data_IF_585213050347
#
_entry.id   IF_585213050347
#
_cell.length_a   1.000
_cell.length_b   1.000
_cell.length_c   1.000
_cell.angle_alpha   90.00
_cell.angle_beta   90.00
_cell.angle_gamma   90.00
#
_symmetry.space_group_name_H-M   'P 1'
#
loop_
_entity.id
_entity.type
_entity.pdbx_description
1 polymer ?
#
# COMPACT_ATOMS: atom_id res chain seq x y z
N UNK A 1 -10.29 -79.22 -32.98
CA UNK A 1 -8.83 -78.12 -32.75
C UNK A 1 -9.16 -77.00 -34.12
N UNK A 2 -8.59 -75.32 -33.59
CA UNK A 2 -8.48 -74.54 -33.91
C UNK A 2 -9.49 -73.86 -34.66
N UNK A 3 -9.53 -73.02 -34.98
CA UNK A 3 -8.52 -71.37 -33.94
C UNK A 3 -9.97 -70.25 -33.58
N UNK A 4 -9.41 -69.63 -32.83
CA UNK A 4 -9.98 -68.24 -32.33
C UNK A 4 -9.49 -67.50 -32.58
N UNK A 5 -9.95 -66.65 -33.70
CA UNK A 5 -9.20 -65.22 -34.25
C UNK A 5 -9.24 -64.45 -32.98
N UNK A 6 -8.00 -64.52 -32.49
CA UNK A 6 -8.05 -62.89 -31.29
C UNK A 6 -8.19 -61.85 -32.46
N UNK A 7 -9.16 -61.07 -32.25
CA UNK A 7 -9.47 -59.65 -32.77
C UNK A 7 -8.01 -58.49 -31.92
N UNK A 8 -6.86 -58.52 -32.64
CA UNK A 8 -6.12 -57.92 -32.43
C UNK A 8 -6.34 -56.18 -31.55
N UNK A 9 -6.80 -55.63 -30.79
CA UNK A 9 -7.19 -54.39 -30.50
C UNK A 9 -6.22 -53.55 -30.51
N UNK A 10 -6.89 -52.50 -31.39
CA UNK A 10 -5.96 -51.64 -32.23
C UNK A 10 -5.76 -50.56 -30.71
N UNK A 11 -4.15 -49.96 -30.41
CA UNK A 11 -3.83 -49.28 -29.81
C UNK A 11 -4.38 -48.09 -29.51
N UNK A 12 -4.87 -47.28 -28.00
CA UNK A 12 -5.75 -46.43 -28.28
C UNK A 12 -5.58 -45.43 -28.85
N UNK A 13 -5.78 -44.37 -29.37
CA UNK A 13 -5.69 -43.20 -30.07
C UNK A 13 -5.32 -42.49 -28.89
N UNK A 14 -4.40 -42.35 -28.48
CA UNK A 14 -3.92 -40.63 -27.63
C UNK A 14 -4.62 -39.65 -28.18
N UNK A 15 -5.82 -38.90 -28.06
CA UNK A 15 -5.55 -37.53 -28.28
C UNK A 15 -4.41 -36.92 -28.14
N UNK A 16 -3.79 -36.15 -28.87
CA UNK A 16 -2.70 -34.99 -29.31
C UNK A 16 -3.39 -34.22 -28.64
N UNK A 17 -2.41 -33.84 -27.66
CA UNK A 17 -2.40 -32.98 -26.52
C UNK A 17 -2.87 -31.41 -27.45
N UNK A 18 -4.09 -30.43 -27.66
CA UNK A 18 -3.77 -29.53 -28.29
C UNK A 18 -3.03 -28.68 -28.27
N UNK A 19 -2.37 -27.96 -29.19
CA UNK A 19 -1.19 -26.99 -28.98
C UNK A 19 -1.72 -25.86 -28.52
N UNK A 20 -1.36 -25.45 -27.15
CA UNK A 20 -1.32 -24.41 -26.06
C UNK A 20 -1.73 -22.84 -26.84
N UNK A 21 -2.45 -22.40 -26.97
CA UNK A 21 -2.38 -20.86 -27.53
C UNK A 21 -1.10 -20.03 -27.13
N UNK A 22 -1.00 -19.17 -27.26
CA UNK A 22 0.31 -18.42 -27.01
C UNK A 22 -0.64 -17.29 -25.24
N UNK A 23 -1.66 -17.08 -25.51
CA UNK A 23 -2.10 -16.87 -24.19
C UNK A 23 -2.40 -17.47 -23.42
N UNK A 24 -2.73 -18.97 -23.45
CA UNK A 24 -2.65 -19.91 -22.58
C UNK A 24 -1.42 -20.09 -21.81
N UNK A 25 -0.03 -19.86 -22.06
CA UNK A 25 1.24 -20.11 -21.71
C UNK A 25 1.75 -18.44 -21.08
N UNK A 26 1.22 -17.53 -21.54
CA UNK A 26 1.56 -16.36 -20.91
C UNK A 26 0.40 -16.16 -19.51
N UNK A 27 -0.41 -16.90 -19.53
CA UNK A 27 -1.35 -16.75 -18.36
C UNK A 27 -0.38 -17.99 -17.48
N UNK A 28 -0.41 -19.02 -17.85
CA UNK A 28 0.09 -19.81 -17.01
C UNK A 28 1.89 -19.71 -16.46
N UNK A 29 2.67 -19.17 -17.26
CA UNK A 29 3.59 -18.12 -16.39
C UNK A 29 3.70 -17.00 -15.63
N UNK A 30 2.63 -16.28 -15.85
CA UNK A 30 1.62 -15.28 -14.81
C UNK A 30 1.24 -15.49 -13.80
N UNK A 31 0.21 -16.75 -13.40
CA UNK A 31 -0.30 -17.72 -12.62
C UNK A 31 1.28 -17.97 -11.75
N UNK A 32 2.02 -18.87 -12.41
CA UNK A 32 3.07 -19.02 -11.02
C UNK A 32 3.92 -18.76 -11.09
N UNK A 33 3.77 -17.60 -11.66
CA UNK A 33 5.05 -16.28 -11.30
C UNK A 33 4.04 -15.69 -9.78
N UNK A 34 2.95 -15.40 -9.99
CA UNK A 34 2.12 -14.79 -8.79
C UNK A 34 2.05 -15.61 -7.73
N UNK A 35 1.87 -17.29 -7.47
CA UNK A 35 2.02 -17.96 -6.68
C UNK A 35 3.88 -17.58 -6.13
N UNK A 36 4.73 -17.81 -6.52
CA UNK A 36 6.36 -17.65 -6.32
C UNK A 36 6.53 -16.36 -5.80
N UNK A 37 5.92 -15.22 -6.17
CA UNK A 37 6.09 -14.19 -5.80
C UNK A 37 5.45 -13.75 -4.28
N UNK A 38 3.67 -14.27 -4.46
CA UNK A 38 3.03 -14.60 -2.97
C UNK A 38 4.11 -14.94 -1.64
N UNK A 39 4.59 -15.91 -2.05
CA UNK A 39 5.14 -17.17 -1.22
C UNK A 39 6.65 -15.91 -0.77
N UNK A 40 7.77 -16.15 -1.69
CA UNK A 40 9.14 -15.65 -1.58
C UNK A 40 9.40 -14.50 -2.14
N UNK A 41 8.57 -13.35 -2.97
CA UNK A 41 8.68 -12.36 -3.22
C UNK A 41 9.88 -12.54 -4.42
N UNK A 42 9.68 -11.33 -4.95
CA UNK A 42 10.16 -10.72 -6.52
C UNK A 42 11.75 -10.98 -6.56
N UNK A 43 12.94 -10.99 -5.29
CA UNK A 43 13.93 -10.85 -5.77
C UNK A 43 14.59 -12.94 -5.07
N UNK A 44 13.66 -13.49 -5.23
CA UNK A 44 14.00 -15.15 -5.25
C UNK A 44 13.26 -15.82 -6.99
N UNK A 45 12.04 -15.03 -7.75
CA UNK A 45 11.80 -15.35 -8.67
C UNK A 45 12.89 -15.98 -9.49
N UNK A 46 12.92 -17.07 -10.04
CA UNK A 46 14.01 -17.58 -10.79
C UNK A 46 13.35 -18.08 -11.89
N UNK A 47 14.13 -18.22 -13.38
CA UNK A 47 13.43 -19.00 -14.35
C UNK A 47 13.12 -20.81 -13.92
N UNK A 48 14.00 -21.09 -13.11
CA UNK A 48 14.57 -22.54 -12.83
C UNK A 48 12.87 -23.11 -12.12
N UNK A 49 12.62 -22.47 -11.44
CA UNK A 49 11.71 -22.19 -10.34
C UNK A 49 9.88 -22.00 -10.84
N UNK A 50 10.04 -20.52 -11.59
CA UNK A 50 9.16 -20.31 -12.48
C UNK A 50 8.74 -21.52 -13.83
N UNK A 51 9.54 -22.12 -14.56
CA UNK A 51 8.85 -23.35 -15.24
C UNK A 51 8.73 -24.33 -14.63
N UNK A 52 9.75 -24.89 -13.46
CA UNK A 52 9.06 -25.51 -12.80
C UNK A 52 7.52 -25.64 -12.19
N UNK A 53 7.21 -24.39 -11.67
CA UNK A 53 6.09 -24.14 -11.18
C UNK A 53 4.48 -23.94 -12.77
N UNK A 54 5.22 -23.18 -13.73
CA UNK A 54 4.49 -23.40 -14.59
C UNK A 54 4.42 -24.71 -15.66
N UNK A 55 5.62 -25.59 -15.28
CA UNK A 55 5.30 -26.89 -16.02
C UNK A 55 5.62 -26.40 -17.75
N UNK A 56 6.22 -25.84 -18.02
CA UNK A 56 7.03 -25.44 -18.96
C UNK A 56 8.10 -25.72 -19.31
N UNK A 57 8.47 -25.90 -20.44
CA UNK A 57 9.79 -26.21 -21.01
C UNK A 57 10.45 -24.74 -21.39
N UNK A 58 12.17 -25.32 -21.07
CA UNK A 58 13.05 -23.85 -21.74
C UNK A 58 12.98 -23.25 -22.99
N UNK A 59 13.02 -23.97 -24.02
CA UNK A 59 12.45 -23.40 -25.40
C UNK A 59 11.16 -22.55 -25.41
N UNK A 60 10.04 -22.88 -25.04
CA UNK A 60 8.79 -22.45 -24.75
C UNK A 60 8.81 -20.81 -24.07
N UNK A 61 9.41 -20.85 -23.28
CA UNK A 61 9.84 -19.58 -22.08
C UNK A 61 10.62 -18.77 -23.14
N UNK A 62 11.80 -19.41 -23.31
CA UNK A 62 12.73 -18.03 -24.30
C UNK A 62 12.39 -18.01 -25.79
N UNK A 63 11.54 -18.35 -26.44
CA UNK A 63 10.83 -18.32 -27.72
C UNK A 63 10.09 -16.52 -27.47
N UNK A 64 9.23 -16.81 -26.18
CA UNK A 64 8.44 -15.54 -25.92
C UNK A 64 8.99 -14.41 -25.13
N UNK A 65 10.24 -14.63 -24.68
CA UNK A 65 10.96 -14.00 -23.07
C UNK A 65 12.99 -14.28 -23.36
N UNK A 66 13.24 -12.91 -23.78
CA UNK A 66 14.71 -13.10 -24.38
C UNK A 66 15.45 -13.38 -22.79
N UNK A 67 15.26 -13.34 -21.47
CA UNK A 67 15.71 -13.28 -20.07
C UNK A 67 14.62 -13.15 -19.35
N UNK A 68 15.04 -13.86 -18.14
CA UNK A 68 14.03 -13.62 -17.02
C UNK A 68 13.64 -12.28 -16.54
N UNK A 69 14.52 -11.25 -16.98
CA UNK A 69 14.47 -9.90 -16.53
C UNK A 69 13.61 -9.16 -17.63
N UNK A 70 13.68 -10.13 -18.65
CA UNK A 70 12.47 -9.60 -19.50
C UNK A 70 11.28 -10.11 -19.33
N UNK A 71 11.03 -11.09 -18.68
CA UNK A 71 9.38 -11.52 -18.37
C UNK A 71 9.15 -10.41 -16.97
N UNK A 72 10.45 -10.29 -16.05
CA UNK A 72 9.81 -9.67 -14.92
C UNK A 72 9.81 -8.15 -15.45
N UNK A 73 10.40 -7.67 -16.31
CA UNK A 73 9.90 -6.42 -16.86
C UNK A 73 8.23 -6.19 -17.53
N UNK A 74 8.19 -7.14 -17.94
CA UNK A 74 6.54 -7.57 -18.87
C UNK A 74 5.74 -8.15 -17.96
N UNK A 75 5.89 -8.87 -17.13
CA UNK A 75 4.76 -9.19 -16.06
C UNK A 75 4.24 -8.09 -14.80
N UNK A 76 5.97 -6.94 -14.46
CA UNK A 76 5.22 -6.09 -13.66
C UNK A 76 3.63 -5.33 -13.99
N UNK A 77 4.27 -4.92 -15.52
CA UNK A 77 2.96 -4.02 -16.36
C UNK A 77 1.76 -4.00 -16.23
N UNK A 78 1.53 -5.51 -15.58
CA UNK A 78 0.13 -5.48 -15.77
C UNK A 78 -0.37 -4.54 -13.98
N UNK A 79 0.53 -3.68 -13.19
CA UNK A 79 0.58 -3.19 -11.84
C UNK A 79 1.07 -1.71 -12.12
N UNK A 80 1.45 -1.32 -13.25
CA UNK A 80 1.45 -0.05 -13.89
C UNK A 80 0.35 0.86 -13.32
N UNK A 81 -0.57 0.86 -13.96
CA UNK A 81 -1.99 1.11 -13.61
C UNK A 81 -2.55 0.87 -12.35
N UNK A 82 -2.26 0.40 -11.27
CA UNK A 82 -3.00 -0.41 -10.19
C UNK A 82 -3.16 1.06 -9.22
N UNK A 83 -2.49 2.21 -9.44
CA UNK A 83 -2.76 2.95 -8.80
C UNK A 83 -4.11 3.97 -9.27
N UNK A 84 -3.87 4.81 -10.56
CA UNK A 84 -4.99 5.07 -11.18
C UNK A 84 -6.13 4.56 -11.40
N UNK A 85 -6.10 2.99 -11.61
CA UNK A 85 -7.37 2.50 -12.15
C UNK A 85 -8.66 2.52 -10.57
N UNK A 86 -7.76 2.54 -9.30
CA UNK A 86 -8.50 2.71 -8.62
C UNK A 86 -8.87 3.75 -7.87
N UNK A 87 -8.50 4.95 -8.49
CA UNK A 87 -8.84 6.45 -7.89
C UNK A 87 -9.48 7.47 -8.92
N UNK A 88 -10.89 7.49 -8.17
CA UNK A 88 -11.48 8.45 -9.03
C UNK A 88 -12.09 9.52 -8.16
N UNK A 89 -12.05 10.80 -8.96
CA UNK A 89 -12.26 12.21 -7.88
C UNK A 89 -13.90 12.15 -8.94
N UNK A 90 -14.64 11.95 -7.95
CA UNK A 90 -15.80 12.52 -8.18
C UNK A 90 -16.39 14.33 -7.55
N UNK A 91 -16.33 14.86 -8.42
CA UNK A 91 -16.79 16.19 -8.53
C UNK A 91 -17.98 16.70 -8.05
N UNK A 92 -19.20 15.78 -8.80
CA UNK A 92 -20.31 16.26 -8.39
C UNK A 92 -20.75 15.94 -6.92
N UNK A 93 -20.36 14.75 -6.17
CA UNK A 93 -21.37 14.18 -5.12
C UNK A 93 -20.16 14.72 -3.46
N UNK A 94 -18.71 15.15 -4.52
CA UNK A 94 -17.74 14.84 -3.17
C UNK A 94 -16.95 16.69 -3.06
N UNK A 95 -16.61 16.98 -2.08
CA UNK A 95 -15.76 17.87 -1.68
C UNK A 95 -14.56 17.63 -1.98
N UNK A 96 -13.32 18.47 -2.28
CA UNK A 96 -11.97 17.67 -2.87
C UNK A 96 -11.23 17.40 -1.49
N UNK A 97 -11.92 17.61 -0.41
CA UNK A 97 -11.55 17.01 1.37
C UNK A 97 -11.70 15.54 1.07
N UNK A 98 -13.68 15.32 0.99
CA UNK A 98 -13.84 14.29 0.90
C UNK A 98 -13.16 13.17 -0.43
N UNK A 99 -12.69 13.74 -1.48
CA UNK A 99 -12.26 13.21 -2.41
C UNK A 99 -11.07 12.31 -2.14
N UNK A 100 -10.10 13.46 -1.78
CA UNK A 100 -8.84 13.06 -1.07
C UNK A 100 -9.16 11.78 0.17
N UNK A 101 -10.44 12.26 0.81
CA UNK A 101 -10.32 10.84 2.20
C UNK A 101 -10.45 9.54 1.43
N UNK A 102 -11.27 9.49 0.59
CA UNK A 102 -11.67 8.51 -0.25
C UNK A 102 -10.84 8.03 -0.83
N UNK A 103 -10.06 8.59 -2.01
CA UNK A 103 -8.89 7.90 -2.07
C UNK A 103 -7.86 7.48 -1.47
N UNK A 104 -7.51 8.34 -0.34
CA UNK A 104 -6.38 7.70 0.54
C UNK A 104 -7.37 6.17 1.70
N UNK A 105 -8.43 6.09 1.40
CA UNK A 105 -9.02 4.83 2.07
C UNK A 105 -9.58 3.62 0.55
N UNK A 106 -9.51 4.33 -0.42
CA UNK A 106 -9.63 3.25 -1.50
C UNK A 106 -8.03 2.71 -1.70
N UNK A 107 -7.21 3.41 -1.78
CA UNK A 107 -5.45 3.25 -1.56
C UNK A 107 -5.38 2.09 -0.30
N UNK A 108 -5.60 2.15 0.85
CA UNK A 108 -5.63 1.40 1.89
C UNK A 108 -6.10 -0.40 0.98
N UNK A 109 -7.27 -0.30 0.96
CA UNK A 109 -8.10 -1.60 0.58
C UNK A 109 -7.36 -2.37 -0.65
N UNK A 110 -6.89 -1.44 -1.53
CA UNK A 110 -6.44 -2.17 -2.81
C UNK A 110 -5.31 -2.20 -2.43
N UNK A 111 -4.18 -1.49 -2.03
CA UNK A 111 -2.95 -2.66 -1.26
C UNK A 111 -3.52 -3.71 -0.54
N UNK A 112 -3.71 -3.81 0.34
CA UNK A 112 -4.61 -5.15 0.89
C UNK A 112 -4.92 -6.36 0.48
N UNK A 113 -5.40 -6.11 -0.30
CA UNK A 113 -5.98 -6.97 -1.17
C UNK A 113 -5.25 -7.59 -2.37
N UNK A 114 -4.22 -6.25 -2.72
CA UNK A 114 -3.02 -6.66 -3.82
C UNK A 114 -1.65 -7.45 -2.71
N UNK A 115 -1.36 -8.62 -2.90
CA UNK A 115 -0.35 -9.02 -2.31
C UNK A 115 1.19 -9.08 -3.24
N UNK A 116 0.51 -8.76 -4.45
CA UNK A 116 1.78 -8.98 -5.91
C UNK A 116 2.39 -7.32 -5.46
N UNK A 117 1.16 -6.31 -5.53
CA UNK A 117 1.76 -5.52 -5.04
C UNK A 117 2.60 -4.89 -4.05
N UNK A 118 1.86 -5.58 -2.72
CA UNK A 118 3.04 -5.29 -1.41
C UNK A 118 4.27 -5.61 -1.52
N UNK A 119 4.05 -7.29 -2.59
CA UNK A 119 5.96 -7.71 -3.15
C UNK A 119 6.44 -6.29 -3.67
N UNK A 120 5.75 -6.23 -4.85
CA UNK A 120 6.24 -5.28 -5.80
C UNK A 120 7.32 -3.72 -4.85
N UNK A 121 6.08 -3.39 -3.93
CA UNK A 121 6.71 -1.98 -3.25
C UNK A 121 8.00 -2.46 -2.40
N UNK A 122 7.77 -3.81 -1.40
CA UNK A 122 9.06 -4.06 -0.72
C UNK A 122 10.08 -4.47 -1.60
N UNK A 123 10.31 -5.37 -2.58
CA UNK A 123 11.40 -5.15 -3.57
C UNK A 123 12.36 -4.17 -4.18
N UNK A 124 11.14 -2.76 -4.43
CA UNK A 124 11.75 -1.69 -4.56
C UNK A 124 12.38 -0.86 -2.99
N UNK A 125 11.71 -1.27 -2.20
CA UNK A 125 12.93 -0.65 -1.00
C UNK A 125 13.88 -1.48 -1.18
N UNK A 126 14.34 -2.84 -1.36
CA UNK A 126 15.52 -4.13 -0.82
C UNK A 126 16.23 -3.64 -2.21
N UNK A 127 16.24 -3.00 -3.68
CA UNK A 127 16.83 -3.49 -4.87
C UNK A 127 16.33 -2.62 -5.17
N UNK A 128 17.91 -1.87 -5.99
CA UNK A 128 17.45 -0.71 -6.94
C UNK A 128 18.15 -0.84 -8.25
N UNK A 129 17.44 -1.73 -9.13
CA UNK A 129 17.81 -1.98 -10.27
C UNK A 129 16.96 -1.16 -11.21
N UNK A 130 16.80 -1.21 -13.00
CA UNK A 130 16.41 -0.54 -13.82
C UNK A 130 14.64 -0.96 -13.73
N UNK A 131 14.17 -2.42 -13.42
CA UNK A 131 12.83 -2.56 -13.26
C UNK A 131 11.92 -1.41 -11.78
N UNK A 132 13.12 -1.87 -10.88
CA UNK A 132 12.32 -0.99 -9.37
C UNK A 132 12.37 0.42 -9.45
N UNK A 133 13.11 1.31 -10.55
CA UNK A 133 13.23 2.23 -10.73
C UNK A 133 11.54 2.85 -11.22
N UNK A 134 11.65 1.97 -12.43
CA UNK A 134 10.93 2.09 -13.38
C UNK A 134 9.07 1.80 -13.13
N UNK A 135 9.44 1.10 -12.37
CA UNK A 135 7.62 0.99 -11.55
C UNK A 135 7.32 1.80 -10.83
N UNK A 136 7.96 2.16 -9.94
CA UNK A 136 8.05 3.17 -8.87
C UNK A 136 8.14 4.47 -9.27
N UNK A 137 9.14 4.97 -10.28
CA UNK A 137 8.70 6.17 -11.33
C UNK A 137 7.12 6.22 -11.98
N UNK A 138 6.55 5.05 -12.78
CA UNK A 138 5.40 5.41 -13.40
C UNK A 138 4.45 5.64 -12.27
N UNK A 139 4.55 5.01 -10.87
CA UNK A 139 3.30 5.09 -10.18
C UNK A 139 3.04 6.82 -9.71
N UNK A 140 4.37 7.14 -9.56
CA UNK A 140 4.59 8.97 -9.17
C UNK A 140 3.65 9.79 -10.52
N UNK A 141 3.98 9.03 -11.64
CA UNK A 141 3.60 9.79 -12.92
C UNK A 141 2.44 9.54 -13.35
N UNK A 142 1.65 8.15 -13.23
CA UNK A 142 0.69 8.33 -13.48
C UNK A 142 -0.50 8.84 -12.28
N UNK A 143 -0.10 9.24 -11.32
CA UNK A 143 -1.01 10.17 -9.84
C UNK A 143 -0.75 11.61 -10.07
N UNK A 144 0.10 12.12 -11.33
CA UNK A 144 0.39 13.42 -11.43
C UNK A 144 -0.87 14.18 -11.40
N UNK A 145 -2.31 13.78 -12.31
CA UNK A 145 -2.96 14.57 -12.57
C UNK A 145 -3.99 14.77 -11.08
N UNK A 146 -4.03 13.90 -10.11
CA UNK A 146 -4.38 13.79 -8.68
C UNK A 146 -3.77 14.66 -8.04
N UNK A 147 -2.51 14.63 -8.20
CA UNK A 147 -1.67 15.49 -7.43
C UNK A 147 -2.22 17.20 -7.75
N UNK A 148 -2.23 17.18 -9.07
CA UNK A 148 -1.94 18.85 -10.07
C UNK A 148 -3.73 19.37 -9.60
N UNK A 149 -4.66 18.04 -9.64
CA UNK A 149 -5.94 18.67 -9.33
C UNK A 149 -6.05 18.84 -7.69
N UNK A 150 -5.84 18.36 -6.45
CA UNK A 150 -5.59 18.63 -5.34
C UNK A 150 -4.24 19.84 -4.62
N UNK A 151 -3.22 19.74 -5.69
CA UNK A 151 -2.34 21.45 -5.25
C UNK A 151 -3.60 22.06 -5.79
N UNK A 152 -4.01 22.73 -6.71
CA UNK A 152 -4.61 23.40 -7.07
C UNK A 152 -6.11 23.93 -6.14
N UNK A 153 -6.43 22.48 -6.05
CA UNK A 153 -8.11 22.67 -4.97
C UNK A 153 -7.93 23.37 -3.57
N UNK A 154 -6.36 23.46 -3.25
CA UNK A 154 -5.69 23.52 -1.75
C UNK A 154 -4.91 24.73 -1.77
N UNK A 155 -4.56 25.36 -2.56
CA UNK A 155 -3.75 26.03 -2.90
C UNK A 155 -4.07 27.85 -2.06
N UNK A 156 -4.82 28.14 -1.69
CA UNK A 156 -5.54 28.81 -0.92
C UNK A 156 -5.13 28.40 0.62
N UNK A 157 -4.95 27.59 0.94
CA UNK A 157 -4.89 26.87 2.55
C UNK A 157 -3.47 26.33 2.60
N UNK A 158 -2.36 27.32 2.01
CA UNK A 158 -1.16 26.98 2.05
C UNK A 158 -0.45 25.34 2.60
N UNK A 159 -1.05 24.35 1.91
CA UNK A 159 -1.14 23.14 2.63
C UNK A 159 -0.23 22.19 1.39
N UNK A 160 1.25 22.07 1.30
CA UNK A 160 2.08 21.07 -0.01
C UNK A 160 1.58 20.30 -0.13
N UNK A 161 0.71 19.95 -0.52
CA UNK A 161 -0.29 18.48 -1.04
C UNK A 161 0.60 17.56 -0.92
N UNK A 162 1.61 17.66 -2.12
CA UNK A 162 2.55 16.90 -2.44
C UNK A 162 3.42 16.47 -1.66
N UNK A 163 3.50 17.05 -0.36
CA UNK A 163 4.21 16.63 0.73
C UNK A 163 3.63 16.34 1.89
N UNK A 164 2.18 16.18 1.71
CA UNK A 164 0.88 16.04 2.57
C UNK A 164 1.06 14.43 2.33
N UNK A 165 0.75 14.25 0.86
CA UNK A 165 0.67 13.18 0.28
C UNK A 165 1.40 12.02 0.52
N UNK A 166 3.11 12.35 0.11
CA UNK A 166 4.12 11.49 0.46
C UNK A 166 4.01 11.21 2.00
N UNK A 167 3.96 11.77 2.68
CA UNK A 167 3.89 11.07 4.10
C UNK A 167 3.10 10.01 4.57
N UNK A 168 1.64 10.57 4.08
CA UNK A 168 0.47 9.86 3.84
C UNK A 168 0.54 8.48 3.74
N UNK A 169 0.88 8.48 2.12
CA UNK A 169 1.31 7.21 1.31
C UNK A 169 2.48 6.28 1.64
N UNK A 170 3.70 6.76 1.97
CA UNK A 170 4.55 6.24 2.73
C UNK A 170 4.47 5.58 4.62
N UNK A 171 3.49 6.24 5.08
CA UNK A 171 2.95 5.54 5.74
C UNK A 171 2.21 4.42 5.78
N UNK A 172 0.90 4.86 4.70
CA UNK A 172 0.47 3.93 4.59
C UNK A 172 1.35 2.53 3.63
N UNK A 173 2.11 2.40 2.91
CA UNK A 173 2.94 1.60 2.70
C UNK A 173 3.44 0.68 3.75
N UNK A 174 4.24 1.31 4.60
CA UNK A 174 4.77 0.87 5.65
C UNK A 174 4.27 0.37 6.49
N UNK A 175 3.12 0.21 6.28
CA UNK A 175 2.08 -0.02 7.76
C UNK A 175 1.66 -1.36 7.22
N UNK A 176 0.84 -1.39 5.62
CA UNK A 176 0.37 -2.17 5.15
C UNK A 176 1.43 -3.29 5.00
N UNK A 177 2.57 -3.37 4.24
CA UNK A 177 3.70 -4.01 4.08
C UNK A 177 4.52 -4.92 5.34
N UNK A 178 4.18 -3.95 6.34
CA UNK A 178 5.06 -4.36 7.41
C UNK A 178 4.48 -5.20 8.44
N UNK A 179 2.66 -5.49 7.87
CA UNK A 179 1.69 -5.84 8.91
C UNK A 179 1.71 -7.37 9.57
N UNK A 180 2.17 -8.17 8.85
CA UNK A 180 2.67 -9.81 8.75
C UNK A 180 3.80 -10.13 9.25
N UNK A 181 5.01 -8.71 9.99
CA UNK A 181 6.23 -9.02 10.43
C UNK A 181 6.07 -8.72 12.35
N UNK A 182 5.62 -7.61 12.36
CA UNK A 182 5.00 -7.32 13.93
C UNK A 182 4.05 -6.20 14.12
N UNK A 183 3.41 -6.15 15.54
CA UNK A 183 2.70 -5.05 16.02
C UNK A 183 3.92 -3.81 15.77
N UNK A 184 2.78 -2.77 15.34
CA UNK A 184 3.72 -1.48 14.82
C UNK A 184 3.31 -0.64 16.10
N UNK A 185 3.75 0.17 16.54
CA UNK A 185 3.74 1.19 17.72
C UNK A 185 2.25 0.39 18.93
N UNK A 186 2.61 -0.70 19.28
CA UNK A 186 1.55 -1.88 19.81
C UNK A 186 0.15 -2.16 19.01
N UNK A 187 -0.01 -1.35 17.88
CA UNK A 187 -0.82 -1.66 17.15
C UNK A 187 -0.78 -3.43 16.02
N UNK A 188 -1.78 -4.21 15.75
CA UNK A 188 -1.63 -5.49 15.08
C UNK A 188 -2.05 -4.96 13.97
N UNK A 189 -1.59 -4.37 12.60
CA UNK A 189 -2.38 -3.95 11.55
C UNK A 189 -2.71 -5.08 10.71
N UNK A 190 -2.51 -6.25 11.01
CA UNK A 190 -3.25 -7.53 10.39
C UNK A 190 -5.11 -7.64 10.63
N UNK A 191 -5.04 -7.14 11.51
CA UNK A 191 -6.57 -7.28 11.96
C UNK A 191 -7.56 -6.20 11.14
N UNK A 192 -8.73 -6.55 11.53
CA UNK A 192 -9.68 -5.77 10.31
C UNK A 192 -10.00 -4.28 11.32
N UNK A 193 -9.96 -4.30 12.47
CA UNK A 193 -10.25 -3.32 13.58
C UNK A 193 -8.97 -2.14 13.25
N UNK A 194 -8.17 -2.67 13.35
CA UNK A 194 -6.79 -1.51 13.16
C UNK A 194 -6.57 -1.31 11.65
N UNK A 195 -6.85 -1.54 10.78
CA UNK A 195 -7.30 -1.00 9.43
C UNK A 195 -8.40 -0.37 9.50
N UNK A 196 -8.97 -0.30 10.09
CA UNK A 196 -10.30 0.91 9.92
C UNK A 196 -10.09 1.92 10.84
N UNK A 197 -8.99 1.91 12.05
CA UNK A 197 -8.54 2.79 12.76
C UNK A 197 -7.59 3.54 12.05
N UNK A 198 -6.53 3.07 11.20
CA UNK A 198 -5.81 3.60 10.06
C UNK A 198 -6.81 4.62 9.11
N UNK A 199 -7.46 4.12 8.37
CA UNK A 199 -8.22 4.71 7.82
C UNK A 199 -8.91 5.83 8.64
N UNK A 200 -9.64 5.68 9.66
CA UNK A 200 -10.05 6.99 10.18
C UNK A 200 -8.94 7.96 10.65
N UNK A 201 -7.89 7.43 11.19
CA UNK A 201 -6.90 8.68 11.29
C UNK A 201 -6.34 8.80 10.39
N UNK A 202 -6.33 8.63 9.29
CA UNK A 202 -5.62 9.22 7.69
C UNK A 202 -6.80 10.02 8.04
N UNK A 203 -8.19 9.92 7.50
CA UNK A 203 -9.45 11.15 7.22
C UNK A 203 -9.29 12.21 8.47
N UNK A 204 -8.95 11.91 9.33
CA UNK A 204 -9.00 12.73 10.40
C UNK A 204 -7.76 13.69 10.25
N UNK A 205 -6.40 13.31 9.86
CA UNK A 205 -5.27 13.84 9.38
C UNK A 205 -5.52 14.76 8.32
N UNK A 206 -6.21 14.51 7.61
CA UNK A 206 -6.73 15.37 6.30
C UNK A 206 -8.16 16.33 6.57
N UNK A 207 -8.85 16.07 7.57
CA UNK A 207 -9.36 16.92 8.27
C UNK A 207 -8.91 18.28 8.70
N UNK A 208 -8.29 17.40 9.65
CA UNK A 208 -7.00 18.75 10.50
C UNK A 208 -6.15 19.46 10.00
N UNK A 209 -5.67 19.10 8.65
CA UNK A 209 -4.50 19.82 7.75
C UNK A 209 -5.99 20.64 7.10
N UNK A 210 -6.62 20.72 6.49
CA UNK A 210 -7.55 21.64 5.67
C UNK A 210 -8.95 22.20 6.30
N UNK A 211 -8.98 22.28 7.72
CA UNK A 211 -9.47 23.01 8.42
C UNK A 211 -8.76 24.55 8.66
N UNK A 212 -7.48 24.29 8.23
CA UNK A 212 -6.87 25.57 8.71
C UNK A 212 -5.64 25.27 9.65
N UNK A 213 -5.61 24.64 10.70
CA UNK A 213 -4.61 24.52 12.00
C UNK A 213 -5.08 25.07 12.97
N UNK A 214 -6.33 25.37 13.17
CA UNK A 214 -6.50 25.85 14.78
C UNK A 214 -5.77 24.31 15.39
N UNK A 215 -4.66 23.81 15.50
CA UNK A 215 -3.69 22.63 15.88
C UNK A 215 -4.87 23.12 18.19
N UNK A 216 -5.66 22.60 18.15
CA UNK A 216 -6.11 22.52 19.77
C UNK A 216 -5.88 20.79 19.70
N UNK A 217 -4.94 20.32 20.14
CA UNK A 217 -4.19 19.29 20.18
C UNK A 217 -4.92 18.99 21.87
N UNK A 218 -6.57 18.33 21.55
CA UNK A 218 -7.53 17.93 22.56
C UNK A 218 -6.05 17.00 23.36
N UNK A 219 -6.04 17.29 24.31
CA UNK A 219 -4.89 16.16 24.91
C UNK A 219 -5.83 14.95 25.60
N UNK A 220 -6.02 13.90 25.35
CA UNK A 220 -6.64 12.57 25.38
C UNK A 220 -6.54 12.71 26.81
N UNK A 221 -7.38 12.77 27.62
CA UNK A 221 -7.06 12.98 29.01
C UNK A 221 -7.23 11.57 29.63
N UNK A 222 -6.04 11.17 29.97
CA UNK A 222 -5.78 9.54 30.62
C UNK A 222 -5.81 10.54 32.28
N UNK A 223 -6.52 9.56 33.46
CA UNK A 223 -7.10 9.88 34.70
C UNK A 223 -5.89 11.03 35.41
N UNK A 224 -4.82 10.70 35.00
CA UNK A 224 -3.63 11.70 36.03
C UNK A 224 -3.73 13.34 35.35
N UNK A 225 -4.45 13.73 34.11
CA UNK A 225 -3.94 15.13 33.78
C UNK A 225 -4.92 15.85 34.76
N UNK A 226 -5.79 15.77 35.76
CA UNK A 226 -6.37 16.37 36.61
C UNK A 226 -5.47 17.25 37.74
N UNK A 227 -4.52 16.33 38.11
CA UNK A 227 -4.00 16.51 39.08
C UNK A 227 -3.11 17.65 38.83
N UNK A 228 -2.28 17.50 37.57
CA UNK A 228 -1.35 18.42 36.78
C UNK A 228 -2.13 19.85 36.51
N UNK A 229 -3.38 19.74 35.99
CA UNK A 229 -3.97 20.91 35.84
C UNK A 229 -4.50 21.62 37.30
N UNK A 230 -4.32 21.68 38.03
CA UNK A 230 -4.99 21.68 39.73
C UNK A 230 -3.50 22.15 40.18
N UNK A 231 -2.40 21.55 40.04
CA UNK A 231 -1.39 21.94 40.81
C UNK A 231 -0.84 23.45 39.43
N UNK A 232 -1.12 23.10 38.26
CA UNK A 232 -1.27 24.80 37.45
C UNK A 232 -1.71 25.05 37.53
N UNK A 233 -3.08 25.93 38.26
CA UNK A 233 -3.97 26.30 38.62
C UNK A 233 -3.29 27.26 40.04
N UNK A 234 -3.07 26.17 40.75
CA UNK A 234 -2.27 26.31 42.03
C UNK A 234 -1.56 27.56 41.62
N UNK A 235 0.08 27.29 41.09
CA UNK A 235 0.55 27.68 40.60
C UNK A 235 0.45 29.60 40.10
N UNK A 236 -0.18 29.48 39.11
CA UNK A 236 -1.19 30.73 38.40
C UNK A 236 -1.49 31.79 39.96
N UNK A 237 -2.64 30.97 40.56
CA UNK A 237 -2.60 31.79 41.92
C UNK A 237 -1.75 32.50 42.68
N UNK A 238 -0.18 31.78 42.91
CA UNK A 238 0.68 32.10 43.40
C UNK A 238 1.32 32.96 42.35
N UNK A 239 1.17 33.38 41.29
CA UNK A 239 1.60 33.82 40.37
C UNK A 239 3.30 33.45 40.09
N UNK A 240 3.05 32.38 39.70
CA UNK A 240 4.38 31.62 39.41
C UNK A 240 4.20 32.01 38.03
N UNK A 241 5.88 31.72 37.44
CA UNK A 241 5.53 32.58 35.18
C UNK A 241 5.30 31.10 34.98
N UNK A 242 5.07 31.63 33.85
CA UNK A 242 4.67 30.37 32.84
C UNK A 242 5.57 29.74 32.18
N UNK A 243 6.89 29.92 32.32
CA UNK A 243 7.79 29.05 32.04
C UNK A 243 8.23 27.89 33.17
N UNK A 244 8.38 28.41 34.48
CA UNK A 244 8.36 27.31 35.37
C UNK A 244 7.13 26.28 35.23
N UNK A 245 6.17 26.82 35.44
CA UNK A 245 4.81 26.08 35.46
C UNK A 245 4.60 25.33 34.41
N UNK A 246 5.29 25.59 32.92
CA UNK A 246 5.54 24.44 31.74
C UNK A 246 6.68 23.55 31.88
N UNK A 247 7.71 23.85 33.01
CA UNK A 247 8.52 23.01 33.26
C UNK A 247 8.10 21.80 34.22
N UNK A 248 7.61 22.29 35.22
CA UNK A 248 7.41 21.62 36.21
C UNK A 248 5.75 20.61 36.09
N UNK A 249 4.94 20.99 35.29
CA UNK A 249 3.59 19.94 34.98
C UNK A 249 4.08 19.92 33.39
N UNK A 250 4.56 20.05 32.30
CA UNK A 250 4.66 19.56 31.21
C UNK A 250 3.75 20.39 30.37
N UNK A 251 2.80 20.43 30.80
CA UNK A 251 1.87 21.32 30.04
C UNK A 251 1.86 22.12 29.09
N UNK A 252 1.60 22.37 27.78
CA UNK A 252 1.75 22.86 26.91
C UNK A 252 1.54 24.45 27.34
N UNK A 253 2.43 25.97 26.83
CA UNK A 253 2.00 26.99 27.49
C UNK A 253 0.49 27.50 26.83
N UNK A 254 0.53 27.25 26.00
CA UNK A 254 -1.04 27.53 25.32
C UNK A 254 -2.31 27.37 26.30
N UNK A 255 -1.81 26.07 26.84
CA UNK A 255 -3.02 25.03 27.55
C UNK A 255 -2.49 25.93 28.99
N UNK A 256 -1.93 26.00 29.59
CA UNK A 256 -1.32 27.22 30.59
C UNK A 256 -2.03 28.28 30.60
N UNK A 257 -1.95 28.77 29.63
CA UNK A 257 -2.66 30.60 29.24
C UNK A 257 -4.27 29.92 29.41
N UNK A 258 -4.78 29.13 29.45
CA UNK A 258 -6.13 29.05 28.74
C UNK A 258 -6.99 28.80 30.03
N UNK A 259 -5.70 28.32 31.36
CA UNK A 259 -6.18 27.87 32.94
C UNK A 259 -6.08 29.47 33.69
N UNK A 260 -5.84 30.50 33.24
CA UNK A 260 -6.12 32.07 33.98
C UNK A 260 -7.64 32.54 33.47
#
# INVERSE_FOLDING_TARGET
MNSEKLTEDAPPVIPKKSRRSDDDIKSTLYNAAEKIIKDVGFGNLTVTSLLQEASVDPPVFYNRYKSMEAFIDTYVREYDYWLSDNLVIDTKDHTPVENLQKIMKELIESLIKNDSMQKLIAWEMNEINYITRRTAANRDNNSRMLIDYFSKEFEDKQIDVKLLSAVLIGGIYYLIIHRKVASFNFIDFDTEEAIDSLKDCVNKIISLVYSGGKIQVEYIKTDHDTDLVNVAKKLLEKKVNMTTIHYATGLPRDFIKSLK
#
